data_IF_588945839069
#
_entry.id   IF_588945839069
#
_cell.length_a   1.000
_cell.length_b   1.000
_cell.length_c   1.000
_cell.angle_alpha   90.00
_cell.angle_beta   90.00
_cell.angle_gamma   90.00
#
_symmetry.space_group_name_H-M   'P 1'
#
loop_
_entity.id
_entity.type
_entity.pdbx_description
1 polymer ?
#
# COMPACT_ATOMS: atom_id res chain seq x y z
N UNK A 1 -17.49 -24.84 3.10
CA UNK A 1 -17.51 -23.84 3.88
C UNK A 1 -19.07 -22.88 3.31
N UNK A 2 -19.16 -22.74 2.72
CA UNK A 2 -20.40 -22.19 2.12
C UNK A 2 -21.74 -22.25 2.48
N UNK A 3 -21.58 -23.11 3.58
CA UNK A 3 -23.03 -24.05 3.56
C UNK A 3 -22.93 -23.60 4.89
N UNK A 4 -22.09 -22.86 6.05
CA UNK A 4 -21.85 -22.74 7.46
C UNK A 4 -22.88 -21.18 7.80
N UNK A 5 -22.62 -20.05 6.50
CA UNK A 5 -22.59 -19.31 6.38
C UNK A 5 -23.74 -18.52 6.58
N UNK A 6 -24.54 -19.70 6.04
CA UNK A 6 -26.01 -19.40 5.83
C UNK A 6 -26.97 -19.89 6.92
N UNK A 7 -26.46 -20.50 8.17
CA UNK A 7 -27.27 -21.30 9.16
C UNK A 7 -27.85 -20.10 9.86
N UNK A 8 -29.40 -20.21 10.14
CA UNK A 8 -29.90 -19.00 10.62
C UNK A 8 -29.44 -19.20 12.15
N UNK A 9 -28.70 -19.91 12.80
CA UNK A 9 -27.59 -20.47 14.22
C UNK A 9 -26.30 -19.46 14.11
N UNK A 10 -25.63 -18.95 13.20
CA UNK A 10 -24.36 -18.62 13.43
C UNK A 10 -24.89 -16.99 12.39
N UNK A 11 -24.96 -15.88 13.28
CA UNK A 11 -24.55 -14.26 12.43
C UNK A 11 -23.09 -14.33 12.78
N UNK A 12 -22.29 -14.15 11.95
CA UNK A 12 -20.83 -14.02 11.30
C UNK A 12 -20.68 -12.53 11.42
N UNK A 13 -19.57 -11.75 12.27
CA UNK A 13 -19.80 -10.36 11.86
C UNK A 13 -18.75 -9.94 10.51
N UNK A 14 -19.94 -9.09 9.62
CA UNK A 14 -19.39 -8.71 8.91
C UNK A 14 -17.98 -8.20 8.58
N UNK A 15 -17.28 -7.47 9.79
CA UNK A 15 -15.64 -7.27 9.77
C UNK A 15 -15.21 -8.41 9.14
N UNK A 16 -15.02 -9.80 9.76
CA UNK A 16 -14.77 -11.13 9.54
C UNK A 16 -15.34 -11.98 8.12
N UNK A 17 -16.44 -11.55 7.36
CA UNK A 17 -17.21 -11.56 6.27
C UNK A 17 -16.09 -11.58 5.29
N UNK A 18 -15.68 -9.79 5.47
CA UNK A 18 -15.00 -8.90 4.47
C UNK A 18 -13.98 -9.28 4.41
N UNK A 19 -13.26 -10.00 5.70
CA UNK A 19 -11.68 -10.66 5.63
C UNK A 19 -11.66 -11.73 4.95
N UNK A 20 -12.71 -12.78 4.55
CA UNK A 20 -12.90 -14.03 4.03
C UNK A 20 -13.19 -13.76 2.49
N UNK A 21 -14.21 -12.71 2.41
CA UNK A 21 -13.90 -12.47 1.01
C UNK A 21 -12.98 -12.16 0.20
N UNK A 22 -11.87 -10.78 1.15
CA UNK A 22 -10.49 -10.62 0.78
C UNK A 22 -9.60 -12.07 0.47
N UNK A 23 -10.18 -12.96 1.06
CA UNK A 23 -8.43 -13.88 0.95
C UNK A 23 -9.14 -15.00 0.19
N UNK A 24 -10.34 -14.96 -0.26
CA UNK A 24 -10.78 -15.52 -1.58
C UNK A 24 -10.48 -14.79 -2.79
N UNK A 25 -10.27 -13.23 -3.13
CA UNK A 25 -10.01 -12.47 -3.80
C UNK A 25 -8.48 -12.50 -4.13
N UNK A 26 -7.79 -12.92 -3.05
CA UNK A 26 -6.08 -13.08 -3.17
C UNK A 26 -5.96 -14.25 -3.74
N UNK A 27 -6.59 -15.58 -3.50
CA UNK A 27 -6.23 -17.03 -3.82
C UNK A 27 -7.14 -16.80 -5.17
N UNK A 28 -7.92 -16.11 -5.70
CA UNK A 28 -8.15 -16.05 -6.91
C UNK A 28 -7.45 -15.35 -7.79
N UNK A 29 -6.96 -14.52 -7.60
CA UNK A 29 -5.71 -13.55 -8.47
C UNK A 29 -4.39 -14.21 -8.34
N UNK A 30 -4.07 -15.02 -7.55
CA UNK A 30 -2.49 -15.54 -7.32
C UNK A 30 -3.02 -16.50 -7.93
N UNK A 31 -3.72 -17.93 -8.21
CA UNK A 31 -4.15 -18.90 -8.72
C UNK A 31 -4.50 -18.50 -10.25
N UNK A 32 -4.32 -19.69 -10.66
CA UNK A 32 -5.19 -19.72 -12.41
C UNK A 32 -6.39 -19.72 -12.30
N UNK A 33 -7.06 -18.86 -11.03
CA UNK A 33 -8.63 -18.77 -10.68
C UNK A 33 -8.75 -17.75 -12.05
N UNK A 34 -8.02 -16.92 -12.43
CA UNK A 34 -8.44 -15.63 -13.70
C UNK A 34 -8.32 -16.49 -15.07
N UNK A 35 -8.36 -18.19 -14.97
CA UNK A 35 -8.86 -18.77 -16.03
C UNK A 35 -10.12 -18.60 -16.43
N UNK A 36 -10.52 -18.98 -17.84
CA UNK A 36 -11.97 -18.67 -18.02
C UNK A 36 -13.00 -18.96 -17.73
N UNK A 37 -12.85 -19.51 -16.67
CA UNK A 37 -14.13 -20.09 -16.23
C UNK A 37 -14.95 -19.21 -14.73
N UNK A 38 -14.17 -18.36 -14.14
CA UNK A 38 -14.86 -17.35 -13.64
C UNK A 38 -14.70 -15.83 -13.59
N UNK A 39 -14.17 -15.33 -14.96
CA UNK A 39 -13.75 -13.95 -15.03
C UNK A 39 -14.49 -12.67 -14.44
N UNK A 40 -15.74 -12.99 -13.87
CA UNK A 40 -16.28 -12.07 -13.04
C UNK A 40 -16.63 -12.24 -11.64
N UNK A 41 -15.29 -13.17 -10.89
CA UNK A 41 -15.35 -13.57 -9.92
C UNK A 41 -15.10 -12.15 -9.04
N UNK A 42 -14.11 -11.51 -8.90
CA UNK A 42 -13.22 -10.05 -8.54
C UNK A 42 -14.66 -9.24 -8.64
N UNK A 43 -15.35 -9.06 -9.05
CA UNK A 43 -15.97 -7.89 -9.31
C UNK A 43 -17.49 -8.32 -8.39
N UNK A 44 -17.64 -9.85 -8.34
CA UNK A 44 -18.72 -10.35 -7.53
C UNK A 44 -18.43 -10.17 -6.25
N UNK A 45 -17.06 -10.04 -5.76
CA UNK A 45 -16.51 -10.19 -4.40
C UNK A 45 -16.38 -9.05 -4.01
N UNK A 46 -15.79 -8.19 -4.81
CA UNK A 46 -15.89 -6.67 -4.70
C UNK A 46 -17.30 -5.98 -3.54
N UNK A 47 -18.64 -6.40 -4.88
CA UNK A 47 -19.74 -6.03 -4.91
C UNK A 47 -20.82 -6.85 -3.17
N UNK A 48 -20.10 -7.43 -2.84
CA UNK A 48 -19.84 -8.57 -1.65
C UNK A 48 -19.39 -7.76 -0.39
N UNK A 49 -18.18 -7.37 -0.52
CA UNK A 49 -17.48 -7.02 0.25
C UNK A 49 -18.31 -5.16 0.24
N UNK A 50 -18.97 -4.55 -0.68
CA UNK A 50 -19.71 -3.36 -0.46
C UNK A 50 -20.81 -3.49 0.57
N UNK A 51 -21.72 -4.62 0.05
CA UNK A 51 -23.09 -5.11 0.69
C UNK A 51 -22.55 -5.48 2.13
N UNK A 52 -21.32 -5.47 2.68
CA UNK A 52 -20.71 -6.27 4.05
C UNK A 52 -20.27 -4.47 4.76
N UNK A 53 -20.00 -3.60 3.82
CA UNK A 53 -19.26 -2.20 4.26
C UNK A 53 -20.30 -1.27 5.54
N UNK A 54 -19.85 -1.37 6.43
CA UNK A 54 -20.51 -0.88 7.87
C UNK A 54 -19.85 0.54 8.07
N UNK A 55 -20.39 1.48 9.05
CA UNK A 55 -20.22 2.50 9.70
C UNK A 55 -18.80 2.27 10.47
N UNK A 56 -17.96 1.66 10.30
CA UNK A 56 -17.13 1.33 11.93
C UNK A 56 -17.01 2.69 12.78
N UNK A 57 -16.72 4.11 12.05
CA UNK A 57 -16.98 5.43 12.93
C UNK A 57 -18.10 5.29 14.22
N UNK A 58 -19.66 3.97 13.88
CA UNK A 58 -20.58 4.66 14.87
C UNK A 58 -20.26 3.15 16.10
N UNK A 59 -19.09 2.81 15.54
CA UNK A 59 -18.61 1.16 16.55
C UNK A 59 -18.06 1.89 17.77
N UNK A 60 -19.03 1.23 19.14
CA UNK A 60 -18.15 1.83 20.70
C UNK A 60 -17.18 1.27 20.97
N UNK A 61 -17.10 -0.66 20.56
CA UNK A 61 -16.43 -1.52 21.04
C UNK A 61 -15.25 -1.84 19.41
N UNK A 62 -14.11 -1.11 19.15
CA UNK A 62 -13.56 -1.50 17.77
C UNK A 62 -12.34 -2.67 18.23
N UNK A 63 -12.24 -3.46 17.24
CA UNK A 63 -11.52 -4.11 17.42
C UNK A 63 -9.99 -4.28 16.44
N UNK A 64 -9.49 -5.63 16.21
CA UNK A 64 -8.35 -5.90 15.78
C UNK A 64 -8.77 -5.96 13.90
N UNK A 65 -9.69 -7.04 14.05
CA UNK A 65 -11.04 -7.50 13.15
C UNK A 65 -11.31 -6.17 12.16
N UNK A 66 -11.90 -5.21 12.59
CA UNK A 66 -12.36 -3.89 12.49
C UNK A 66 -11.57 -3.30 11.21
N UNK A 67 -10.46 -2.83 12.49
CA UNK A 67 -9.35 -2.42 11.69
C UNK A 67 -8.59 -3.14 10.62
N UNK A 68 -8.52 -3.87 10.64
CA UNK A 68 -8.35 -5.11 9.29
C UNK A 68 -9.10 -5.20 7.79
N UNK A 69 -10.25 -5.51 8.39
CA UNK A 69 -11.16 -5.42 7.00
C UNK A 69 -11.52 -4.03 6.69
N UNK A 70 -11.63 -2.82 7.13
CA UNK A 70 -11.35 -1.57 6.74
C UNK A 70 -10.14 -1.35 6.00
N UNK A 71 -9.46 -1.29 6.01
CA UNK A 71 -8.05 -1.71 5.93
C UNK A 71 -7.96 -2.53 4.43
N UNK A 72 -8.23 -3.96 4.32
CA UNK A 72 -8.58 -4.93 3.65
C UNK A 72 -9.75 -4.17 2.18
N UNK A 73 -10.63 -3.58 2.66
CA UNK A 73 -12.30 -2.56 1.45
C UNK A 73 -11.12 -1.58 1.14
N UNK A 74 -10.35 -0.79 2.01
CA UNK A 74 -9.68 0.14 1.02
C UNK A 74 -8.85 -0.46 -0.04
N UNK A 75 -8.14 -1.32 0.48
CA UNK A 75 -7.36 -2.09 -0.96
C UNK A 75 -7.97 -2.97 -2.19
N UNK A 76 -8.66 -3.66 -1.76
CA UNK A 76 -9.61 -3.43 -2.79
C UNK A 76 -10.47 -2.91 -3.57
N UNK A 77 -11.27 -1.91 -2.66
CA UNK A 77 -11.66 -0.31 -3.42
C UNK A 77 -10.55 0.18 -4.53
N UNK A 78 -8.95 0.06 -4.35
CA UNK A 78 -7.87 0.77 -5.24
C UNK A 78 -7.97 -0.30 -6.02
N UNK A 79 -7.84 -1.44 -6.13
CA UNK A 79 -8.01 -2.48 -7.44
C UNK A 79 -8.99 -2.58 -8.22
N UNK A 80 -10.19 -2.21 -7.37
CA UNK A 80 -11.62 -1.85 -8.83
C UNK A 80 -11.54 -0.21 -9.26
N UNK A 81 -10.54 0.22 -8.87
CA UNK A 81 -10.66 1.77 -9.26
C UNK A 81 -11.49 2.50 -8.37
N UNK A 82 -12.37 2.26 -7.58
CA UNK A 82 -13.58 2.97 -6.75
C UNK A 82 -12.96 3.80 -5.86
N UNK A 83 -11.97 4.57 -6.35
CA UNK A 83 -11.15 5.69 -5.56
C UNK A 83 -12.29 6.26 -4.48
N UNK A 84 -13.36 6.60 -4.50
CA UNK A 84 -14.31 6.93 -3.43
C UNK A 84 -14.54 6.54 -1.96
N UNK A 85 -14.62 5.19 -2.32
CA UNK A 85 -14.87 3.81 -1.84
C UNK A 85 -13.20 3.83 -0.55
N UNK A 86 -12.55 3.27 -1.21
CA UNK A 86 -11.24 3.23 -1.11
C UNK A 86 -10.86 4.27 -0.18
N UNK A 87 -10.75 5.31 -0.26
CA UNK A 87 -10.43 6.45 0.60
C UNK A 87 -11.40 6.76 1.64
N UNK A 88 -12.49 6.10 1.50
CA UNK A 88 -13.58 6.47 2.54
C UNK A 88 -12.94 5.29 3.89
N UNK A 89 -12.79 3.97 3.27
CA UNK A 89 -12.49 2.69 3.97
C UNK A 89 -10.82 3.28 4.85
N UNK A 90 -10.27 4.25 4.10
CA UNK A 90 -8.72 3.91 4.08
C UNK A 90 -8.70 5.08 5.54
N UNK A 91 -9.64 6.17 5.43
CA UNK A 91 -10.25 6.83 6.54
C UNK A 91 -10.48 6.07 7.96
N UNK A 92 -11.45 5.35 7.60
CA UNK A 92 -11.91 4.36 8.98
C UNK A 92 -11.14 3.74 9.40
N UNK A 93 -10.27 2.74 8.57
CA UNK A 93 -9.11 2.29 8.96
C UNK A 93 -8.02 3.34 10.00
N UNK A 94 -7.66 4.16 9.65
CA UNK A 94 -6.81 4.97 10.42
C UNK A 94 -7.25 5.89 11.96
N UNK A 95 -8.59 5.97 11.20
CA UNK A 95 -9.80 6.18 12.79
C UNK A 95 -9.13 4.69 13.52
N UNK A 96 -9.80 4.16 13.30
CA UNK A 96 -9.86 2.61 14.42
C UNK A 96 -8.78 2.60 14.77
N UNK A 97 -7.64 2.59 14.02
CA UNK A 97 -5.82 2.38 14.90
C UNK A 97 -5.53 3.40 15.79
N UNK A 98 -6.42 4.91 15.29
CA UNK A 98 -6.26 5.74 16.48
C UNK A 98 -6.44 5.29 17.62
N UNK A 99 -8.40 4.59 17.51
CA UNK A 99 -8.93 4.19 18.69
C UNK A 99 -8.57 3.14 19.40
N UNK A 100 -7.41 2.28 18.54
CA UNK A 100 -6.81 0.96 19.27
C UNK A 100 -5.63 1.70 20.00
N UNK A 101 -5.07 3.23 19.65
CA UNK A 101 -3.47 3.08 20.22
C UNK A 101 -2.67 3.33 19.59
N UNK A 102 -2.80 2.43 18.40
CA UNK A 102 -1.77 1.74 17.76
C UNK A 102 -0.56 3.02 16.44
N UNK A 103 -1.26 4.46 16.88
CA UNK A 103 -0.65 5.40 16.10
C UNK A 103 0.07 5.33 17.27
N UNK A 104 0.32 5.58 18.67
CA UNK A 104 0.95 5.79 19.68
C UNK A 104 2.01 4.27 20.06
N UNK A 105 1.50 3.41 19.81
CA UNK A 105 2.25 2.06 20.04
C UNK A 105 3.55 1.94 20.92
N UNK A 106 4.45 2.89 20.25
CA UNK A 106 5.50 2.47 21.36
C UNK A 106 5.37 3.27 22.97
N UNK A 107 4.10 3.82 22.68
CA UNK A 107 4.11 4.43 24.65
C UNK A 107 2.86 4.22 24.69
N UNK A 108 2.05 3.38 24.67
CA UNK A 108 1.07 2.97 25.31
C UNK A 108 1.69 1.57 26.39
N UNK A 109 1.03 1.61 27.18
CA UNK A 109 0.90 -0.17 28.39
C UNK A 109 1.36 -1.14 27.35
N UNK A 110 0.08 -1.66 26.80
CA UNK A 110 -0.31 -2.65 26.00
C UNK A 110 0.99 -3.14 25.07
N UNK A 111 1.88 -1.97 24.32
CA UNK A 111 3.22 -2.35 23.98
C UNK A 111 4.16 -3.62 24.97
N UNK A 112 4.04 -3.24 25.95
CA UNK A 112 4.87 -3.85 27.27
C UNK A 112 4.49 -5.59 27.45
N UNK A 113 3.20 -5.81 26.95
CA UNK A 113 2.32 -6.97 27.35
C UNK A 113 2.31 -8.25 25.82
N UNK A 114 2.32 -7.51 24.97
CA UNK A 114 2.46 -8.04 23.44
C UNK A 114 3.30 -9.05 23.38
N UNK A 115 3.36 -10.29 22.84
CA UNK A 115 4.39 -10.74 22.39
C UNK A 115 4.96 -10.20 21.02
N UNK A 116 6.52 -10.15 20.77
CA UNK A 116 7.58 -9.95 19.79
C UNK A 116 6.34 -9.97 18.73
N UNK A 117 6.03 -11.35 17.81
CA UNK A 117 5.09 -11.13 17.03
C UNK A 117 3.79 -10.45 16.76
N UNK A 118 3.05 -10.09 17.65
CA UNK A 118 2.76 -9.44 17.94
C UNK A 118 2.38 -8.21 17.89
N UNK A 119 3.41 -7.40 18.21
CA UNK A 119 4.12 -6.23 18.17
C UNK A 119 4.27 -5.78 17.05
N UNK A 120 5.00 -6.78 15.92
CA UNK A 120 5.21 -5.94 14.81
C UNK A 120 4.29 -6.70 14.23
N UNK A 121 3.08 -7.05 14.20
CA UNK A 121 2.23 -7.37 13.18
C UNK A 121 1.38 -5.90 13.18
N UNK A 122 1.49 -5.60 14.04
CA UNK A 122 0.69 -4.21 14.60
C UNK A 122 1.70 -3.02 13.87
N UNK A 123 2.51 -2.87 14.39
CA UNK A 123 3.14 -2.17 13.31
C UNK A 123 3.76 -1.99 12.14
N UNK A 124 3.41 -3.50 11.33
CA UNK A 124 3.43 -3.42 10.33
C UNK A 124 1.68 -3.18 9.30
N UNK A 125 1.05 -3.29 10.24
CA UNK A 125 -0.63 -2.69 9.85
C UNK A 125 -0.49 -1.47 9.66
N UNK A 126 0.13 -0.40 11.09
CA UNK A 126 0.44 0.90 11.03
C UNK A 126 1.33 1.31 10.20
N UNK A 127 2.38 1.00 9.72
CA UNK A 127 3.48 0.94 8.41
C UNK A 127 2.64 0.95 7.26
N UNK A 128 1.69 -0.14 6.91
CA UNK A 128 0.92 -0.01 5.39
C UNK A 128 -0.34 0.95 5.60
N UNK A 129 -0.93 1.39 6.58
CA UNK A 129 -1.74 2.06 6.87
C UNK A 129 -0.96 3.96 6.34
N UNK A 130 0.02 3.80 6.40
CA UNK A 130 0.95 5.21 6.06
C UNK A 130 1.55 5.00 5.17
N UNK A 131 1.81 4.01 4.67
CA UNK A 131 2.07 3.71 3.16
C UNK A 131 0.61 4.08 2.07
N UNK A 132 -0.17 3.44 2.62
CA UNK A 132 -1.74 3.87 1.98
C UNK A 132 -1.91 5.25 2.22
N UNK A 133 -1.79 6.10 2.66
CA UNK A 133 -1.99 7.30 3.28
C UNK A 133 -1.56 8.07 1.97
N UNK A 134 0.41 7.72 1.95
CA UNK A 134 1.36 8.50 1.04
C UNK A 134 0.79 8.37 -0.67
N UNK A 135 0.13 7.26 -0.77
CA UNK A 135 0.29 7.17 -2.10
C UNK A 135 -1.35 7.54 -1.89
N UNK A 136 -2.66 7.87 -1.32
CA UNK A 136 -3.92 9.12 -1.37
C UNK A 136 -3.18 10.55 -1.71
N UNK A 137 -2.33 10.81 -1.15
CA UNK A 137 -2.07 12.27 -0.85
C UNK A 137 -0.99 12.26 -2.04
N UNK A 138 -0.10 11.37 -2.56
CA UNK A 138 0.59 11.79 -3.98
C UNK A 138 -0.20 11.56 -5.11
N UNK A 139 -0.86 10.85 -5.55
CA UNK A 139 -1.73 10.79 -6.59
C UNK A 139 -3.83 11.05 -6.76
N UNK A 140 -4.16 11.07 -5.60
CA UNK A 140 -5.39 11.31 -5.37
C UNK A 140 -5.70 12.63 -4.55
N UNK A 141 -4.82 13.69 -4.19
CA UNK A 141 -4.37 15.32 -3.34
C UNK A 141 -5.03 14.85 -2.24
N UNK A 142 -5.40 14.21 -1.69
CA UNK A 142 -5.57 13.88 -0.19
C UNK A 142 -5.04 14.38 1.22
N UNK A 143 -5.88 14.73 2.16
CA UNK A 143 -5.11 15.16 3.05
C UNK A 143 -4.77 13.73 3.90
N UNK A 144 -3.74 14.19 4.97
CA UNK A 144 -3.25 13.45 5.79
C UNK A 144 -4.63 13.00 6.78
N UNK A 145 -4.61 11.70 7.49
CA UNK A 145 -5.36 11.19 8.14
C UNK A 145 -4.82 10.67 9.72
N UNK A 146 -3.79 9.56 9.34
CA UNK A 146 -3.20 8.96 10.60
C UNK A 146 -2.60 9.94 10.55
N UNK A 147 -1.22 10.10 9.76
CA UNK A 147 -0.10 11.28 9.80
C UNK A 147 -0.58 12.87 10.46
N UNK A 148 -1.85 13.40 10.16
CA UNK A 148 -2.58 14.31 10.93
C UNK A 148 -2.14 14.53 12.39
N UNK A 149 -2.14 13.51 13.31
CA UNK A 149 -1.63 13.82 14.59
C UNK A 149 -0.72 13.64 14.67
N UNK A 150 0.27 13.52 15.94
CA UNK A 150 1.61 12.71 16.32
C UNK A 150 1.59 11.27 16.56
N UNK A 151 2.79 10.76 15.82
CA UNK A 151 2.67 9.52 15.74
C UNK A 151 4.35 8.93 15.75
N UNK A 152 4.27 7.44 16.61
CA UNK A 152 5.10 7.41 17.31
C UNK A 152 5.09 5.58 16.77
N UNK A 153 5.54 4.89 15.75
CA UNK A 153 5.67 3.61 15.78
C UNK A 153 6.94 2.61 14.78
N UNK A 154 7.85 2.01 16.06
CA UNK A 154 9.48 1.60 15.61
C UNK A 154 8.64 0.84 14.27
N UNK A 155 10.03 0.32 13.70
CA UNK A 155 9.87 -0.35 12.46
C UNK A 155 10.14 -2.06 13.45
N UNK A 156 9.26 -2.62 12.48
CA UNK A 156 9.54 -4.03 13.11
C UNK A 156 10.04 -4.94 12.97
N UNK A 157 10.91 -4.91 14.32
CA UNK A 157 11.81 -5.76 14.51
C UNK A 157 12.27 -7.30 13.55
N UNK A 158 10.81 -7.96 13.45
CA UNK A 158 11.09 -8.92 12.25
C UNK A 158 11.21 -8.97 10.74
N UNK A 159 10.80 -7.52 10.49
CA UNK A 159 11.12 -7.32 8.87
C UNK A 159 12.57 -6.93 8.90
N UNK A 160 13.06 -6.62 10.01
CA UNK A 160 14.78 -6.64 9.96
C UNK A 160 15.49 -7.55 9.77
N UNK A 161 14.88 -8.92 11.19
CA UNK A 161 15.57 -10.40 11.09
C UNK A 161 15.68 -10.76 9.31
N UNK A 162 14.47 -10.52 8.69
CA UNK A 162 13.62 -11.39 7.83
C UNK A 162 14.92 -10.53 6.23
N UNK A 163 15.69 -10.03 6.36
CA UNK A 163 16.14 -9.88 5.48
C UNK A 163 17.85 -10.95 5.50
N UNK A 164 17.85 -11.02 6.56
CA UNK A 164 18.77 -12.20 6.76
C UNK A 164 18.44 -13.42 5.97
N UNK A 165 16.90 -14.06 5.74
CA UNK A 165 16.44 -15.34 5.35
C UNK A 165 15.59 -15.27 4.11
N UNK A 166 16.58 -16.26 3.26
CA UNK A 166 16.31 -16.08 1.56
C UNK A 166 14.62 -15.90 0.98
N UNK A 167 14.06 -16.83 2.53
CA UNK A 167 12.72 -16.88 1.88
C UNK A 167 11.79 -15.78 2.16
N UNK A 168 11.90 -14.73 2.95
CA UNK A 168 11.31 -13.28 3.25
C UNK A 168 11.88 -12.54 2.77
N UNK A 169 12.93 -12.63 2.29
CA UNK A 169 13.81 -11.06 1.94
C UNK A 169 13.02 -10.16 1.00
N UNK A 170 12.41 -11.01 0.15
CA UNK A 170 11.47 -10.09 -0.93
C UNK A 170 10.75 -9.28 -0.10
N UNK A 171 9.65 -9.81 0.48
CA UNK A 171 8.85 -9.02 1.53
C UNK A 171 9.46 -8.26 2.51
N UNK A 172 10.41 -8.75 3.15
CA UNK A 172 10.75 -7.75 3.45
C UNK A 172 11.73 -6.24 3.39
N UNK A 173 12.58 -6.57 2.27
CA UNK A 173 12.81 -5.38 1.52
C UNK A 173 12.07 -4.23 1.05
N UNK A 174 11.03 -5.08 0.32
CA UNK A 174 9.75 -4.64 -0.13
C UNK A 174 8.76 -3.38 1.10
N UNK A 175 9.07 -4.11 2.02
CA UNK A 175 8.63 -3.27 3.38
C UNK A 175 9.40 -2.38 3.82
N UNK A 176 11.03 -2.37 3.65
CA UNK A 176 11.83 -1.15 4.06
C UNK A 176 11.59 0.09 3.09
N UNK A 177 12.21 -0.89 2.00
CA UNK A 177 11.90 0.25 0.58
C UNK A 177 10.72 1.36 0.83
N UNK A 178 9.53 0.62 0.86
CA UNK A 178 8.33 1.71 1.02
C UNK A 178 7.96 1.96 2.44
N UNK A 179 8.70 1.78 3.43
CA UNK A 179 8.62 2.44 4.82
C UNK A 179 9.75 3.50 4.33
N UNK A 180 11.11 3.96 3.74
CA UNK A 180 11.79 4.73 3.54
C UNK A 180 11.14 6.05 2.24
N UNK A 181 10.45 5.32 1.39
CA UNK A 181 9.86 6.14 0.40
C UNK A 181 8.76 6.65 1.27
N UNK A 182 7.99 6.16 2.18
CA UNK A 182 6.60 7.11 3.00
C UNK A 182 7.11 7.96 3.80
N UNK A 183 8.47 7.70 4.44
CA UNK A 183 9.08 9.19 5.62
C UNK A 183 9.81 10.39 4.25
N UNK A 184 10.25 10.14 3.21
CA UNK A 184 10.30 10.96 1.96
C UNK A 184 9.10 11.64 1.92
N UNK A 185 7.88 10.52 1.46
CA UNK A 185 6.79 11.62 0.94
C UNK A 185 6.55 12.21 2.49
N UNK A 186 6.41 11.88 3.48
CA UNK A 186 5.79 12.38 4.74
C UNK A 186 6.27 13.74 5.12
N UNK A 187 7.42 13.82 4.93
CA UNK A 187 8.45 15.19 5.12
C UNK A 187 8.47 16.06 3.89
N UNK A 188 8.19 15.35 2.52
CA UNK A 188 7.51 16.52 1.23
C UNK A 188 6.47 17.07 1.21
N UNK A 189 5.26 16.54 2.00
CA UNK A 189 4.22 17.02 2.33
C UNK A 189 4.52 18.19 3.68
N UNK A 190 4.81 17.77 4.60
CA UNK A 190 5.44 18.55 6.00
C UNK A 190 5.56 20.08 5.19
N UNK A 191 6.92 20.04 3.34
CA UNK A 191 7.07 21.18 3.33
C UNK A 191 6.10 21.92 2.15
N UNK A 192 5.33 20.94 2.00
CA UNK A 192 4.29 21.47 0.75
C UNK A 192 3.09 22.04 1.53
N UNK A 193 3.30 21.56 2.70
CA UNK A 193 1.65 22.29 3.59
C UNK A 193 2.06 23.47 4.32
N UNK A 194 3.12 23.50 4.91
CA UNK A 194 3.37 24.56 5.69
C UNK A 194 3.98 25.97 4.74
N UNK A 195 2.97 26.76 5.52
CA UNK A 195 2.47 28.03 4.63
C UNK A 195 3.86 29.31 5.04
N UNK A 196 4.55 28.93 6.14
CA UNK A 196 5.88 29.69 5.71
C UNK A 196 6.99 29.54 5.19
N UNK A 197 6.92 28.04 4.55
CA UNK A 197 7.77 27.85 3.43
C UNK A 197 8.01 28.63 2.46
N UNK A 198 9.26 29.31 2.22
CA UNK A 198 9.58 29.77 0.58
C UNK A 198 9.79 29.18 -0.26
N UNK A 199 9.31 29.51 -1.26
CA UNK A 199 10.01 28.86 -2.93
C UNK A 199 10.77 28.03 -2.89
N UNK A 200 11.98 28.55 -2.52
CA UNK A 200 13.43 28.30 -2.52
C UNK A 200 13.48 27.31 -1.76
N UNK A 201 12.93 27.20 -0.56
CA UNK A 201 13.29 26.22 0.29
C UNK A 201 12.26 24.55 -0.18
N UNK A 202 11.13 25.48 -0.40
CA UNK A 202 9.96 24.18 -1.22
C UNK A 202 10.91 23.31 -2.44
N UNK A 203 11.68 24.11 -3.34
CA UNK A 203 12.00 23.63 -4.34
C UNK A 203 13.53 22.80 -4.17
N UNK A 204 14.14 23.42 -2.88
CA UNK A 204 15.32 22.43 -2.35
C UNK A 204 14.98 21.38 -2.18
N UNK A 205 13.98 21.29 -0.94
CA UNK A 205 13.68 20.62 -0.21
C UNK A 205 12.81 19.15 -0.81
N UNK A 206 12.14 19.51 -2.16
CA UNK A 206 11.72 18.20 -3.37
C UNK A 206 12.90 17.94 -3.86
N UNK A 207 13.92 18.41 -4.58
CA UNK A 207 15.21 17.68 -4.88
C UNK A 207 15.94 17.20 -4.38
N UNK A 208 15.86 17.31 -2.67
CA UNK A 208 16.37 16.30 -1.37
C UNK A 208 15.30 15.34 -1.79
N UNK A 209 13.73 14.98 -1.87
CA UNK A 209 13.48 13.80 -1.79
C UNK A 209 13.71 13.44 -3.20
N UNK A 210 13.57 13.88 -4.64
CA UNK A 210 14.14 13.32 -5.60
C UNK A 210 15.22 11.90 -5.63
N UNK A 211 16.53 13.37 -4.89
CA UNK A 211 18.07 12.05 -4.91
C UNK A 211 17.42 10.90 -3.90
N UNK A 212 16.95 11.18 -2.53
CA UNK A 212 16.99 10.16 -1.68
C UNK A 212 16.39 9.02 -2.61
N UNK A 213 15.01 9.06 -3.06
CA UNK A 213 14.37 8.01 -3.87
C UNK A 213 15.36 7.58 -4.77
N UNK A 214 16.19 7.82 -5.84
CA UNK A 214 17.14 7.65 -6.78
C UNK A 214 18.07 6.48 -5.95
N UNK A 215 18.71 7.27 -4.73
CA UNK A 215 19.14 6.51 -4.02
C UNK A 215 19.13 5.46 -3.25
N UNK A 216 17.44 5.26 -2.65
CA UNK A 216 17.27 3.79 -2.08
C UNK A 216 16.69 3.13 -3.53
N UNK A 217 16.33 3.64 -4.16
CA UNK A 217 16.39 2.01 -5.90
C UNK A 217 17.84 2.13 -5.91
N UNK A 218 18.79 2.79 -5.44
CA UNK A 218 20.22 2.21 -6.29
C UNK A 218 20.84 0.89 -5.18
N UNK A 219 20.68 1.70 -4.12
CA UNK A 219 21.26 1.06 -2.93
C UNK A 219 20.36 0.00 -2.84
N UNK A 220 19.38 -0.09 -2.50
CA UNK A 220 18.32 -1.69 -2.80
C UNK A 220 18.66 -2.41 -3.71
N UNK A 221 18.99 -2.18 -4.88
CA UNK A 221 19.39 -2.87 -6.50
C UNK A 221 17.68 -3.19 -6.40
N UNK A 222 17.12 -2.73 -6.56
CA UNK A 222 15.59 -3.29 -7.25
C UNK A 222 15.10 -3.17 -8.30
N UNK A 223 16.00 -2.71 -9.32
CA UNK A 223 15.67 -2.84 -10.60
C UNK A 223 16.56 -4.50 -10.93
N UNK A 224 17.79 -5.02 -10.39
CA UNK A 224 18.61 -5.73 -10.34
C UNK A 224 17.69 -7.10 -9.76
N UNK A 225 17.17 -7.13 -8.68
CA UNK A 225 16.03 -7.87 -8.33
C UNK A 225 14.73 -8.56 -8.88
N UNK A 226 14.37 -7.52 -10.00
CA UNK A 226 12.73 -7.89 -10.43
C UNK A 226 13.32 -8.84 -11.58
N UNK A 227 14.68 -9.10 -12.13
CA UNK A 227 14.89 -9.60 -12.89
C UNK A 227 15.62 -11.28 -12.68
N UNK A 228 16.40 -11.18 -11.38
CA UNK A 228 16.90 -12.22 -10.76
C UNK A 228 16.01 -12.86 -9.81
N UNK A 229 15.12 -12.98 -9.28
CA UNK A 229 13.78 -13.55 -8.61
C UNK A 229 13.28 -14.27 -9.56
N UNK A 230 13.01 -15.62 -9.51
CA UNK A 230 12.16 -16.48 -10.13
C UNK A 230 11.08 -16.44 -9.99
N UNK A 231 10.22 -16.68 -8.87
CA UNK A 231 8.89 -15.91 -8.08
C UNK A 231 8.52 -14.95 -8.48
N UNK A 232 7.13 -15.25 -9.64
CA UNK A 232 6.42 -14.22 -9.98
C UNK A 232 6.16 -13.43 -9.20
N UNK A 233 5.60 -14.05 -7.77
CA UNK A 233 5.19 -13.13 -6.88
C UNK A 233 6.20 -12.14 -6.59
N UNK A 234 7.28 -12.56 -5.97
CA UNK A 234 8.46 -11.73 -5.58
C UNK A 234 8.65 -10.57 -6.36
N UNK A 235 8.22 -11.28 -7.72
CA UNK A 235 9.01 -9.76 -8.95
C UNK A 235 8.09 -9.05 -8.86
N UNK A 236 6.72 -9.12 -8.97
CA UNK A 236 5.95 -8.04 -8.51
C UNK A 236 5.93 -7.41 -7.51
N UNK A 237 6.17 -7.72 -6.10
CA UNK A 237 6.51 -7.19 -5.14
C UNK A 237 8.01 -6.04 -5.23
N UNK A 238 9.13 -6.80 -5.93
CA UNK A 238 10.42 -5.67 -6.42
C UNK A 238 9.50 -4.65 -7.54
N UNK A 239 8.95 -4.98 -8.26
CA UNK A 239 8.40 -4.19 -9.23
C UNK A 239 8.01 -3.07 -8.92
N UNK A 240 6.68 -3.16 -7.61
CA UNK A 240 5.32 -2.36 -7.26
C UNK A 240 6.61 -1.26 -6.61
N UNK A 241 7.61 -1.74 -5.69
CA UNK A 241 8.68 -0.85 -5.08
C UNK A 241 8.89 -0.21 -5.82
N UNK A 242 9.42 -0.77 -7.43
CA UNK A 242 9.91 0.20 -8.39
C UNK A 242 9.38 1.17 -9.04
N UNK A 243 8.35 0.57 -9.33
CA UNK A 243 7.32 2.01 -10.03
C UNK A 243 6.68 3.01 -9.28
N UNK A 244 6.94 3.00 -8.09
CA UNK A 244 6.57 3.78 -6.56
C UNK A 244 6.96 5.03 -6.87
N UNK A 245 8.41 3.90 -6.57
CA UNK A 245 9.55 4.73 -6.19
C UNK A 245 9.85 5.78 -7.70
N UNK A 246 10.11 5.53 -8.64
CA UNK A 246 9.86 6.71 -10.19
C UNK A 246 8.61 7.39 -9.93
N UNK A 247 7.34 6.59 -9.53
CA UNK A 247 6.39 7.82 -9.62
C UNK A 247 6.19 8.81 -8.80
N UNK A 248 6.96 8.69 -7.80
CA UNK A 248 6.92 9.62 -6.50
C UNK A 248 8.27 10.90 -7.39
N UNK A 249 9.04 10.19 -8.18
CA UNK A 249 10.39 11.14 -8.73
C UNK A 249 9.31 11.96 -10.42
N UNK A 250 8.73 11.37 -10.76
CA UNK A 250 7.87 11.81 -11.63
C UNK A 250 6.61 12.75 -11.01
N UNK A 251 6.21 12.42 -9.41
CA UNK A 251 5.25 13.79 -8.72
C UNK A 251 6.33 14.50 -8.61
N UNK A 252 7.22 14.84 -7.85
CA UNK A 252 8.04 16.39 -7.73
C UNK A 252 8.76 16.73 -8.74
N UNK A 253 9.03 15.91 -9.57
CA UNK A 253 9.75 17.02 -10.69
C UNK A 253 8.53 17.81 -10.92
N UNK A 254 7.80 17.26 -11.44
CA UNK A 254 6.33 17.98 -11.92
C UNK A 254 6.07 19.14 -10.80
N UNK A 255 5.73 18.93 -9.71
CA UNK A 255 5.68 19.90 -9.03
C UNK A 255 7.45 21.16 -9.35
N UNK A 256 7.92 20.52 -8.99
CA UNK A 256 9.46 21.44 -9.43
C UNK A 256 9.14 21.97 -10.86
N UNK A 257 8.68 21.44 -11.98
CA UNK A 257 8.32 22.50 -13.04
C UNK A 257 6.88 23.31 -13.19
N UNK A 258 6.13 23.24 -12.16
CA UNK A 258 5.48 23.96 -11.68
C UNK A 258 5.41 25.06 -10.95
N UNK A 259 6.75 25.45 -10.32
CA UNK A 259 7.07 25.97 -9.57
C UNK A 259 8.28 27.09 -10.36
N UNK A 260 8.49 26.33 -11.60
CA UNK A 260 9.83 27.02 -12.64
C UNK A 260 9.06 27.89 -13.98
N UNK A 261 7.99 26.95 -13.73
CA UNK A 261 7.55 27.48 -15.05
C UNK A 261 7.96 26.59 -16.40
N UNK A 262 8.33 25.94 -16.16
CA UNK A 262 9.43 25.00 -17.01
C UNK A 262 8.80 23.64 -17.46
N UNK A 263 8.67 23.13 -18.25
CA UNK A 263 7.88 21.50 -18.93
C UNK A 263 8.70 20.73 -18.37
N UNK A 264 8.46 19.51 -18.82
CA UNK A 264 8.36 18.33 -18.08
C UNK A 264 10.27 18.21 -17.89
N UNK A 265 10.55 17.48 -16.79
CA UNK A 265 12.40 17.62 -16.63
C UNK A 265 13.02 16.31 -17.20
N UNK A 266 13.46 16.25 -18.06
CA UNK A 266 14.50 14.93 -18.27
C UNK A 266 14.13 13.80 -17.62
N UNK A 267 14.50 13.91 -16.41
CA UNK A 267 14.57 13.08 -15.47
C UNK A 267 12.74 12.56 -15.13
N UNK A 268 11.99 13.59 -15.20
CA UNK A 268 10.61 13.08 -15.30
C UNK A 268 10.49 12.37 -16.38
N UNK A 269 10.68 12.26 -17.41
CA UNK A 269 10.77 12.11 -18.48
C UNK A 269 11.12 10.52 -18.61
N UNK A 270 11.89 10.46 -17.83
CA UNK A 270 12.84 8.91 -17.93
C UNK A 270 12.52 8.02 -17.02
N UNK A 271 12.28 8.57 -15.28
CA UNK A 271 11.39 7.90 -14.96
C UNK A 271 9.69 7.76 -15.00
N UNK A 272 8.89 8.31 -15.89
CA UNK A 272 7.75 7.75 -16.75
C UNK A 272 8.30 6.49 -17.86
N UNK A 273 9.28 6.49 -18.51
CA UNK A 273 9.94 5.85 -19.12
C UNK A 273 9.87 4.35 -18.65
N UNK A 274 11.15 4.37 -17.23
CA UNK A 274 10.96 3.62 -16.38
C UNK A 274 10.03 2.61 -15.73
N UNK A 275 8.84 3.44 -15.69
CA UNK A 275 7.80 3.00 -15.25
C UNK A 275 7.02 1.80 -16.07
N UNK A 276 6.76 2.49 -17.44
CA UNK A 276 6.33 1.99 -18.69
C UNK A 276 6.60 0.57 -18.74
N UNK A 277 8.66 0.83 -18.77
CA UNK A 277 8.80 -0.35 -19.27
C UNK A 277 9.04 -1.68 -18.38
N UNK A 278 9.19 -1.23 -16.98
CA UNK A 278 8.69 -1.79 -15.83
C UNK A 278 7.09 -2.38 -16.23
N UNK A 279 7.14 -2.42 -16.40
CA UNK A 279 5.06 -2.82 -16.53
C UNK A 279 5.16 -4.12 -18.03
N UNK A 280 5.89 -3.31 -18.74
CA UNK A 280 6.09 -4.04 -19.85
C UNK A 280 6.73 -5.50 -19.72
N UNK A 281 7.82 -5.07 -19.19
CA UNK A 281 8.79 -6.37 -18.96
C UNK A 281 7.68 -7.42 -18.20
N UNK A 282 7.42 -7.02 -17.42
CA UNK A 282 7.04 -8.30 -16.27
C UNK A 282 5.71 -8.76 -16.88
N UNK A 283 4.87 -7.96 -17.77
CA UNK A 283 3.63 -8.86 -18.10
C UNK A 283 4.20 -9.59 -19.32
N UNK A 284 5.22 -9.44 -20.31
CA UNK A 284 5.69 -10.05 -21.24
C UNK A 284 6.69 -11.41 -20.13
N UNK A 285 7.28 -11.11 -19.31
CA UNK A 285 7.64 -12.12 -18.64
C UNK A 285 6.57 -13.63 -17.39
N UNK A 286 5.42 -12.64 -17.36
CA UNK A 286 4.31 -13.68 -17.17
C UNK A 286 3.46 -14.07 -18.25
N UNK A 287 3.46 -14.11 -19.56
CA UNK A 287 3.23 -14.46 -20.57
C UNK A 287 3.83 -15.39 -20.82
N UNK A 288 5.53 -14.93 -20.71
CA UNK A 288 6.47 -16.53 -21.17
C UNK A 288 5.98 -17.10 -20.24
N UNK A 289 6.11 -17.28 -18.83
CA UNK A 289 5.86 -18.09 -17.89
C UNK A 289 4.42 -19.22 -18.01
N UNK A 290 3.55 -18.70 -19.05
CA UNK A 290 2.68 -18.99 -19.08
C UNK A 290 1.38 -18.68 -17.91
N UNK A 291 2.23 -17.82 -16.89
CA UNK A 291 1.20 -17.41 -15.74
C UNK A 291 0.24 -16.07 -16.22
N UNK A 292 -0.85 -16.53 -16.55
CA UNK A 292 -1.78 -15.27 -16.71
C UNK A 292 -2.46 -14.51 -15.50
N UNK A 293 -2.27 -15.21 -14.23
CA UNK A 293 -2.28 -14.61 -12.92
C UNK A 293 -2.44 -13.24 -12.00
N UNK A 294 -1.04 -12.55 -13.21
CA UNK A 294 -0.81 -11.35 -12.67
C UNK A 294 -1.42 -10.05 -13.32
N UNK A 295 -1.86 -10.26 -14.29
CA UNK A 295 -2.67 -8.88 -14.97
C UNK A 295 -4.09 -8.76 -14.06
N UNK A 296 -4.44 -8.23 -13.53
CA UNK A 296 -4.89 -7.21 -12.90
C UNK A 296 -4.56 -5.76 -13.46
N UNK A 297 -4.48 -5.64 -15.07
CA UNK A 297 -5.10 -3.91 -15.22
C UNK A 297 -6.26 -3.88 -14.97
N UNK A 298 -6.65 -2.93 -14.78
CA UNK A 298 -8.35 -2.89 -14.71
C UNK A 298 -9.07 -2.25 -15.82
N UNK A 299 -9.75 -3.72 -16.75
CA UNK A 299 -10.73 -3.03 -17.01
C UNK A 299 -12.12 -3.77 -16.68
N UNK A 300 -12.71 -2.94 -16.50
CA UNK A 300 -13.76 -2.80 -16.54
C UNK A 300 -14.52 -2.73 -17.83
N UNK A 301 -15.15 -3.38 -18.17
CA UNK A 301 -15.81 -3.26 -19.94
C UNK A 301 -17.48 -3.91 -18.94
#
# INVERSE_FOLDING_TARGET
MPKIIHSPQVSFDPSMEIIYWFLLFQGWTMEDGASIQYPSWGTKIYKYCLKLTRDWSKKENVSAVDLTAAALLSWIATENFDRRTAWKAHIQACQLAIKLGLNQYETTPDSKTDSQDLADAKRVMVWGLIFTECVFRVFFSRPAVLTAQPWKVDLPATSLSALEKSEEASAATSFIVTSRFSLIVLRSFELLDDQDSTMGQIREGLQRCVKEVQEVLADWKISESITLVASPIERWVYADSYIFGHCLVVFWERKLGELSHVGPSRLAIESSRAVLNTILQITEMDAASNNQSLMYSGSVS
#
